data_IF_429563761358
#
_entry.id   IF_429563761358
#
_cell.length_a   1.000
_cell.length_b   1.000
_cell.length_c   1.000
_cell.angle_alpha   90.00
_cell.angle_beta   90.00
_cell.angle_gamma   90.00
#
_symmetry.space_group_name_H-M   'P 1'
#
loop_
_entity.id
_entity.type
_entity.pdbx_description
1 polymer ?
#
# COMPACT_ATOMS: atom_id res chain seq x y z
N UNK A 1 -8.21 -11.58 -21.56
CA UNK A 1 -7.99 -10.22 -21.00
C UNK A 1 -9.07 -10.14 -20.05
N UNK A 2 -8.92 -9.87 -18.72
CA UNK A 2 -9.85 -9.55 -18.04
C UNK A 2 -9.86 -7.98 -17.69
N UNK A 3 -11.22 -7.45 -18.20
CA UNK A 3 -12.05 -6.05 -18.07
C UNK A 3 -11.39 -5.17 -16.71
N UNK A 4 -11.06 -3.82 -16.48
CA UNK A 4 -10.50 -3.58 -15.32
C UNK A 4 -12.36 -3.38 -14.55
N UNK A 5 -11.69 -3.64 -13.10
CA UNK A 5 -12.66 -3.56 -12.01
C UNK A 5 -13.72 -2.59 -12.10
N UNK A 6 -12.93 -1.14 -12.27
CA UNK A 6 -13.34 0.14 -12.14
C UNK A 6 -13.65 0.37 -13.87
N UNK A 7 -14.50 -0.57 -15.23
CA UNK A 7 -15.13 -0.28 -16.43
C UNK A 7 -15.84 1.09 -16.25
N UNK A 8 -16.40 1.24 -17.35
CA UNK A 8 -16.54 2.84 -17.61
C UNK A 8 -18.08 3.16 -17.44
N UNK A 9 -18.09 4.01 -16.06
CA UNK A 9 -19.46 4.85 -15.84
C UNK A 9 -20.29 3.66 -14.83
N UNK A 10 -20.09 3.23 -13.66
CA UNK A 10 -21.23 3.05 -12.88
C UNK A 10 -21.44 4.29 -12.23
N UNK A 11 -22.31 4.24 -11.48
CA UNK A 11 -23.19 4.89 -11.00
C UNK A 11 -22.25 5.14 -9.56
N UNK A 12 -21.94 5.77 -8.62
CA UNK A 12 -21.28 6.13 -7.39
C UNK A 12 -22.23 4.69 -6.67
N UNK A 13 -23.32 4.66 -6.74
CA UNK A 13 -23.94 3.55 -5.43
C UNK A 13 -23.62 2.12 -5.89
N UNK A 14 -23.72 2.16 -6.96
CA UNK A 14 -22.49 0.40 -7.78
C UNK A 14 -21.55 0.57 -7.85
N UNK A 15 -20.96 1.39 -7.71
CA UNK A 15 -19.31 1.16 -7.28
C UNK A 15 -19.30 0.78 -5.97
N UNK A 16 -19.78 1.62 -4.74
CA UNK A 16 -19.64 1.46 -3.61
C UNK A 16 -20.82 0.20 -3.17
N UNK A 17 -21.17 -0.01 -3.78
CA UNK A 17 -21.82 -1.63 -3.45
C UNK A 17 -21.04 -2.96 -4.72
N UNK A 18 -20.37 -2.68 -4.91
CA UNK A 18 -19.64 -3.82 -6.04
C UNK A 18 -18.37 -3.86 -4.68
N UNK A 19 -17.59 -2.49 -4.38
CA UNK A 19 -16.99 -3.07 -3.47
C UNK A 19 -16.67 -3.19 -2.11
N UNK A 20 -18.26 -2.79 -1.44
CA UNK A 20 -18.80 -3.65 -0.12
C UNK A 20 -18.98 -5.55 -0.70
N UNK A 21 -19.14 -5.59 -2.02
CA UNK A 21 -19.44 -7.21 -2.43
C UNK A 21 -18.07 -8.09 -2.23
N UNK A 22 -17.09 -7.05 -2.34
CA UNK A 22 -15.67 -7.94 -2.27
C UNK A 22 -15.14 -8.19 -0.58
N UNK A 23 -16.07 -7.70 0.56
CA UNK A 23 -16.05 -7.94 1.93
C UNK A 23 -16.99 -9.15 1.99
N UNK A 24 -17.81 -9.18 1.05
CA UNK A 24 -18.57 -10.31 1.31
C UNK A 24 -18.00 -11.75 2.42
N UNK A 25 -19.00 -11.77 3.38
CA UNK A 25 -18.30 -13.13 4.26
C UNK A 25 -16.97 -12.37 5.11
N UNK A 26 -16.41 -11.50 4.35
CA UNK A 26 -14.98 -11.24 4.87
C UNK A 26 -15.58 -10.92 6.57
N UNK A 27 -14.41 -11.40 7.89
CA UNK A 27 -14.49 -10.72 9.14
C UNK A 27 -12.69 -10.95 9.38
N UNK A 28 -12.39 -9.78 9.91
CA UNK A 28 -11.01 -9.35 10.65
C UNK A 28 -10.92 -10.89 11.21
N UNK A 29 -9.93 -11.22 11.42
CA UNK A 29 -9.70 -12.70 12.22
C UNK A 29 -9.10 -11.97 13.92
N UNK A 30 -9.15 -12.63 14.20
CA UNK A 30 -9.56 -12.42 15.83
C UNK A 30 -7.91 -12.51 16.41
N UNK A 31 -7.11 -12.69 16.12
CA UNK A 31 -5.34 -12.36 15.94
C UNK A 31 -5.40 -11.23 15.81
N UNK A 32 -5.41 -10.37 14.97
CA UNK A 32 -5.49 -9.07 14.42
C UNK A 32 -5.34 -8.31 15.51
N UNK A 33 -4.27 -7.30 16.08
CA UNK A 33 -4.44 -6.74 16.76
C UNK A 33 -5.00 -5.17 16.33
N UNK A 34 -5.00 -4.55 17.74
CA UNK A 34 -6.24 -3.34 17.05
C UNK A 34 -5.33 -1.92 17.16
N UNK A 35 -4.21 -2.28 17.36
CA UNK A 35 -3.45 -1.17 16.95
C UNK A 35 -2.43 -1.83 15.93
N UNK A 36 -2.68 -1.11 14.81
CA UNK A 36 -2.05 -1.01 13.40
C UNK A 36 -1.86 -0.02 12.63
N UNK A 37 -0.47 0.25 12.19
CA UNK A 37 -0.03 1.20 11.71
C UNK A 37 0.16 1.39 10.33
N UNK A 38 0.81 -0.16 9.59
CA UNK A 38 1.05 -0.05 8.20
C UNK A 38 0.14 -1.37 7.51
N UNK A 39 -0.29 -1.28 6.46
CA UNK A 39 -0.61 -2.68 5.67
C UNK A 39 0.51 -2.90 4.60
N UNK A 40 0.37 -3.74 3.80
CA UNK A 40 1.10 -4.16 2.48
C UNK A 40 -0.20 -4.92 1.67
N UNK A 41 -0.38 -4.59 0.54
CA UNK A 41 -1.53 -5.16 -0.42
C UNK A 41 -0.71 -5.14 -1.40
N UNK A 42 -1.46 -6.03 -2.89
CA UNK A 42 -1.08 -5.55 -3.78
C UNK A 42 -1.55 -3.98 -4.61
N UNK A 43 -0.63 -3.84 -5.48
CA UNK A 43 -0.90 -2.50 -6.38
C UNK A 43 -1.96 -2.66 -7.32
N UNK A 44 -2.00 -3.84 -7.66
CA UNK A 44 -2.72 -4.29 -8.88
C UNK A 44 -4.61 -3.57 -8.81
N UNK A 45 -5.11 -3.41 -10.18
CA UNK A 45 -7.04 -3.43 -10.25
C UNK A 45 -7.69 -4.30 -10.60
N UNK A 46 -6.89 -5.69 -10.74
CA UNK A 46 -7.81 -7.11 -10.68
C UNK A 46 -8.57 -7.59 -10.13
N UNK A 47 -9.59 -7.95 -10.24
CA UNK A 47 -10.38 -8.75 -8.92
C UNK A 47 -9.85 -9.24 -7.73
N UNK A 48 -8.75 -10.19 -7.80
CA UNK A 48 -8.00 -10.62 -6.68
C UNK A 48 -7.64 -9.45 -5.96
N UNK A 49 -6.32 -8.15 -6.56
CA UNK A 49 -5.89 -7.26 -5.88
C UNK A 49 -6.89 -6.81 -5.42
N UNK A 50 -7.90 -5.83 -6.04
CA UNK A 50 -9.11 -4.85 -5.65
C UNK A 50 -9.57 -5.98 -4.23
N UNK A 51 -10.20 -7.60 -4.33
CA UNK A 51 -10.50 -7.83 -2.77
C UNK A 51 -9.29 -7.89 -2.09
N UNK A 52 -8.03 -8.24 -1.75
CA UNK A 52 -7.21 -7.67 -0.95
C UNK A 52 -6.90 -6.53 -0.48
N UNK A 53 -7.00 -5.75 -1.40
CA UNK A 53 -6.88 -4.31 -0.73
C UNK A 53 -8.09 -4.03 -0.19
N UNK A 54 -9.32 -3.94 -0.37
CA UNK A 54 -11.00 -4.06 0.28
C UNK A 54 -10.15 -4.43 1.63
N UNK A 55 -9.97 -5.68 1.58
CA UNK A 55 -9.95 -6.47 3.43
C UNK A 55 -8.38 -5.81 3.68
N UNK A 56 -7.77 -5.21 3.55
CA UNK A 56 -6.28 -4.39 3.75
C UNK A 56 -7.39 -3.28 5.10
N UNK A 57 -7.92 -2.41 3.78
CA UNK A 57 -8.20 -1.05 3.85
C UNK A 57 -9.49 -1.54 5.29
N UNK A 58 -10.02 -2.47 4.99
CA UNK A 58 -11.48 -2.50 5.58
C UNK A 58 -11.12 -3.29 7.28
N UNK A 59 -10.30 -3.99 7.01
CA UNK A 59 -9.40 -4.10 8.60
C UNK A 59 -9.07 -3.32 9.13
N UNK A 60 -8.24 -1.84 8.05
CA UNK A 60 -7.79 -1.07 9.01
C UNK A 60 -9.06 -0.29 9.82
N UNK A 61 -10.13 -0.20 8.82
CA UNK A 61 -10.62 0.86 9.59
C UNK A 61 -12.10 -0.09 10.50
N UNK A 62 -11.95 -0.86 10.83
CA UNK A 62 -12.57 -1.68 12.19
C UNK A 62 -11.54 -1.75 13.01
N UNK A 63 -9.97 -1.73 12.87
CA UNK A 63 -9.45 -1.74 14.14
C UNK A 63 -9.25 -0.19 14.55
N UNK A 64 -8.24 0.58 13.47
CA UNK A 64 -7.80 1.88 14.15
C UNK A 64 -8.41 3.15 13.73
N UNK A 65 -9.54 3.05 12.37
CA UNK A 65 -10.10 4.07 11.99
C UNK A 65 -9.25 5.61 11.31
N UNK A 66 -8.38 4.83 10.67
CA UNK A 66 -7.78 5.98 10.11
C UNK A 66 -8.16 7.27 9.64
N UNK A 67 -7.86 8.12 9.71
CA UNK A 67 -7.93 9.85 9.65
C UNK A 67 -7.04 10.03 8.36
N UNK A 68 -6.16 9.44 8.39
CA UNK A 68 -5.47 9.97 6.64
C UNK A 68 -4.64 8.70 6.53
N UNK A 69 -4.63 8.38 5.11
CA UNK A 69 -3.92 6.63 4.87
C UNK A 69 -2.50 7.68 3.98
N UNK A 70 -1.62 7.32 3.94
CA UNK A 70 -0.38 7.28 3.12
C UNK A 70 -0.32 6.00 2.34
N UNK A 71 -0.79 6.19 1.09
CA UNK A 71 -1.04 5.38 0.15
C UNK A 71 0.86 4.88 -1.16
N UNK A 72 1.37 4.09 -0.67
CA UNK A 72 2.89 3.75 -1.32
C UNK A 72 2.88 3.40 -2.13
N UNK A 73 3.03 4.22 -3.50
CA UNK A 73 2.74 3.23 -4.50
C UNK A 73 4.27 2.96 -5.41
N UNK A 74 4.46 2.35 -6.07
CA UNK A 74 5.69 1.66 -6.49
C UNK A 74 5.55 2.14 -8.05
N UNK A 75 6.47 3.12 -8.64
CA UNK A 75 6.41 4.00 -10.12
C UNK A 75 7.17 2.45 -11.12
N UNK A 76 6.89 2.29 -12.44
CA UNK A 76 7.43 1.73 -12.73
C UNK A 76 8.38 2.27 -13.86
N UNK A 77 7.79 3.75 -14.07
CA UNK A 77 9.17 4.65 -14.33
C UNK A 77 10.69 5.07 -13.63
N UNK A 78 11.59 4.97 -14.34
CA UNK A 78 12.78 5.20 -13.89
C UNK A 78 12.89 6.84 -12.75
N UNK A 79 12.45 6.24 -11.62
CA UNK A 79 12.71 7.32 -10.85
C UNK A 79 13.81 7.55 -9.77
N UNK A 80 14.57 8.39 -9.68
CA UNK A 80 15.44 8.28 -8.81
C UNK A 80 15.17 8.50 -6.99
N UNK A 81 14.51 9.39 -6.54
CA UNK A 81 13.75 9.41 -5.58
C UNK A 81 12.41 9.30 -5.21
N UNK A 82 11.88 9.60 -4.22
CA UNK A 82 10.51 9.77 -3.64
C UNK A 82 9.94 11.17 -4.38
N UNK A 83 8.39 10.81 -4.54
CA UNK A 83 7.72 11.84 -4.97
C UNK A 83 6.73 12.17 -4.16
N UNK A 84 5.86 12.95 -3.42
CA UNK A 84 4.43 12.94 -3.14
C UNK A 84 3.55 14.35 -3.84
N UNK A 85 2.22 14.19 -3.83
CA UNK A 85 0.82 15.20 -3.84
C UNK A 85 0.56 15.98 -2.63
N UNK A 86 1.12 16.99 -2.61
CA UNK A 86 0.27 17.88 -1.60
C UNK A 86 -0.57 18.58 -1.15
N UNK A 87 -1.38 18.66 -2.29
CA UNK A 87 -2.38 19.55 -2.38
C UNK A 87 -3.76 18.87 -2.86
N UNK A 88 -4.62 19.66 -2.72
CA UNK A 88 -5.69 18.93 -3.76
C UNK A 88 -6.80 17.66 -3.41
N UNK A 89 -7.24 17.03 -4.58
CA UNK A 89 -7.78 15.87 -4.32
C UNK A 89 -7.60 14.38 -5.65
N UNK A 90 -7.68 13.33 -5.01
CA UNK A 90 -7.71 11.92 -6.02
C UNK A 90 -9.03 12.26 -6.42
N UNK A 91 -9.35 12.33 -7.66
CA UNK A 91 -10.80 11.75 -8.44
C UNK A 91 -11.25 10.54 -8.35
N UNK A 92 -12.07 10.00 -8.03
CA UNK A 92 -12.58 8.36 -8.43
C UNK A 92 -14.21 8.51 -8.85
N UNK A 93 -14.31 7.39 -9.00
CA UNK A 93 -16.12 6.89 -9.46
C UNK A 93 -16.29 7.02 -8.27
N UNK A 94 -16.34 6.88 -6.91
CA UNK A 94 -17.22 6.69 -5.74
C UNK A 94 -16.79 8.22 -5.02
N UNK A 95 -16.67 9.33 -5.43
CA UNK A 95 -16.62 10.25 -5.41
C UNK A 95 -15.04 11.16 -4.99
N UNK A 96 -14.62 11.74 -4.87
CA UNK A 96 -13.11 12.69 -4.43
C UNK A 96 -13.19 12.43 -3.47
N UNK A 97 -11.69 12.37 -3.00
CA UNK A 97 -10.86 12.18 -1.72
C UNK A 97 -9.92 12.98 -1.64
N UNK A 98 -9.67 13.87 -0.29
CA UNK A 98 -8.94 14.98 -0.32
C UNK A 98 -7.57 14.50 0.03
N UNK A 99 -6.62 15.45 -0.21
CA UNK A 99 -5.12 15.09 0.08
C UNK A 99 -5.17 15.44 1.62
N UNK A 100 -4.48 14.99 2.63
CA UNK A 100 -4.05 15.48 3.72
C UNK A 100 -2.55 16.49 3.92
N UNK A 101 -2.98 17.61 3.30
CA UNK A 101 -1.84 18.89 3.14
C UNK A 101 -1.13 19.23 4.46
N UNK A 102 -1.54 19.02 5.81
CA UNK A 102 -0.89 18.78 6.83
C UNK A 102 0.45 17.59 6.77
N UNK A 103 -0.24 16.58 6.50
CA UNK A 103 0.82 15.60 6.64
C UNK A 103 1.39 15.70 5.32
N UNK A 104 1.20 15.53 4.50
CA UNK A 104 2.01 15.98 2.91
C UNK A 104 3.14 16.96 3.28
N UNK A 105 2.89 17.87 3.61
CA UNK A 105 3.75 19.09 3.90
C UNK A 105 4.91 18.66 4.94
N UNK A 106 4.14 17.65 6.32
CA UNK A 106 4.98 17.51 7.15
C UNK A 106 6.20 16.26 6.57
N UNK A 107 5.50 15.63 5.60
CA UNK A 107 6.76 14.43 5.09
C UNK A 107 7.76 15.41 3.48
N UNK A 108 7.13 16.20 3.09
CA UNK A 108 8.16 16.62 2.04
C UNK A 108 9.03 17.19 2.90
N UNK A 109 8.96 18.21 4.22
CA UNK A 109 9.93 18.59 5.24
C UNK A 109 10.93 17.10 5.68
N UNK A 110 10.50 16.34 6.11
CA UNK A 110 10.71 15.25 6.11
C UNK A 110 11.97 14.56 5.89
N UNK A 111 12.05 14.40 4.04
CA UNK A 111 12.04 14.25 3.02
C UNK A 111 12.98 14.46 2.13
N UNK A 112 13.65 16.06 2.33
CA UNK A 112 14.72 16.91 2.16
C UNK A 112 16.00 16.60 1.78
N UNK A 113 16.67 16.84 0.95
CA UNK A 113 16.32 16.92 -0.05
C UNK A 113 16.07 15.82 -1.60
N UNK A 114 15.56 14.54 -0.93
CA UNK A 114 15.42 13.56 -1.96
C UNK A 114 13.80 13.57 -2.57
N UNK A 115 13.35 14.40 -1.87
CA UNK A 115 11.86 14.19 -2.77
C UNK A 115 11.28 15.88 -3.36
N UNK A 116 10.72 14.99 -4.87
CA UNK A 116 10.29 15.69 -5.35
C UNK A 116 8.80 16.18 -5.20
N UNK A 117 8.11 17.19 -5.05
CA UNK A 117 6.84 17.65 -4.68
C UNK A 117 6.13 17.89 -5.89
N UNK A 118 5.52 16.73 -6.58
CA UNK A 118 4.91 17.31 -8.07
C UNK A 118 3.95 18.05 -8.54
N UNK A 119 4.09 19.01 -9.20
CA UNK A 119 3.20 20.27 -9.39
C UNK A 119 1.91 19.77 -9.76
N UNK A 120 2.15 18.55 -10.88
CA UNK A 120 0.73 17.79 -11.47
C UNK A 120 0.22 16.45 -10.51
N UNK A 121 -1.02 16.81 -10.66
CA UNK A 121 -1.81 15.20 -10.20
C UNK A 121 -1.47 14.16 -11.47
N UNK A 122 -1.27 14.41 -11.90
CA UNK A 122 -1.38 13.18 -13.68
C UNK A 122 -0.56 12.21 -13.63
N UNK A 123 0.98 12.45 -12.75
CA UNK A 123 1.39 11.39 -12.27
C UNK A 123 1.23 10.69 -11.56
N UNK A 124 0.51 10.64 -10.22
CA UNK A 124 -0.26 10.42 -9.07
C UNK A 124 -1.33 9.30 -9.18
N UNK A 125 -2.04 9.92 -10.55
CA UNK A 125 -3.43 9.31 -10.94
C UNK A 125 -2.71 8.25 -12.24
N UNK A 126 -1.37 7.91 -12.63
CA UNK A 126 -0.80 7.21 -13.43
C UNK A 126 -0.43 5.43 -12.40
N UNK A 127 -0.76 5.97 -10.90
CA UNK A 127 -0.65 4.41 -10.24
C UNK A 127 -1.31 3.90 -10.01
N UNK A 128 -1.78 2.48 -10.06
CA UNK A 128 -2.64 1.59 -9.93
C UNK A 128 -3.15 1.82 -7.88
N UNK A 129 -2.39 1.79 -7.74
CA UNK A 129 -2.49 1.59 -5.88
C UNK A 129 -3.51 2.94 -5.56
N UNK A 130 -2.49 4.16 -6.09
CA UNK A 130 -3.25 5.63 -5.88
C UNK A 130 -4.74 5.53 -6.42
N UNK A 131 -5.04 5.05 -7.76
CA UNK A 131 -6.60 5.15 -7.78
C UNK A 131 -7.32 4.43 -7.27
N UNK A 132 -6.97 3.08 -7.17
CA UNK A 132 -7.92 1.65 -6.41
C UNK A 132 -8.20 2.05 -5.16
N UNK A 133 -6.75 3.01 -4.29
CA UNK A 133 -6.58 3.01 -3.23
C UNK A 133 -6.93 4.13 -2.24
N UNK A 134 -7.56 5.20 -3.09
CA UNK A 134 -8.58 6.27 -2.82
C UNK A 134 -9.94 6.04 -3.19
N UNK A 135 -10.35 5.07 -4.38
CA UNK A 135 -11.31 4.44 -4.44
C UNK A 135 -12.00 3.93 -3.34
N UNK A 136 -11.28 2.73 -3.08
CA UNK A 136 -11.52 2.23 -1.71
C UNK A 136 -11.50 3.01 -0.30
N UNK A 137 -10.54 3.68 -0.36
CA UNK A 137 -10.54 4.63 1.00
C UNK A 137 -12.23 5.19 0.79
N UNK A 138 -12.37 6.25 -0.30
CA UNK A 138 -13.61 7.00 -0.56
C UNK A 138 -14.97 6.34 0.17
N UNK A 139 -14.70 4.63 0.07
CA UNK A 139 -15.81 3.60 0.29
C UNK A 139 -15.91 2.96 1.53
N UNK A 140 -14.74 2.90 1.79
CA UNK A 140 -14.82 2.08 2.94
C UNK A 140 -14.37 2.79 4.40
N UNK A 141 -13.96 4.28 3.75
CA UNK A 141 -13.18 5.22 5.14
C UNK A 141 -13.84 6.38 4.78
N UNK A 142 -15.20 6.31 4.99
CA UNK A 142 -16.01 8.31 4.49
C UNK A 142 -14.99 9.21 5.55
N UNK A 143 -14.72 10.10 4.55
CA UNK A 143 -14.15 11.20 5.58
C UNK A 143 -12.45 11.06 5.64
N UNK A 144 -11.78 10.08 6.05
CA UNK A 144 -10.50 9.66 5.73
C UNK A 144 -9.55 10.35 4.04
N UNK A 145 -8.61 11.06 4.68
CA UNK A 145 -7.94 11.60 3.85
C UNK A 145 -6.70 10.67 3.34
N UNK A 146 -6.09 10.89 2.55
CA UNK A 146 -4.67 10.09 1.48
C UNK A 146 -3.62 11.31 1.39
N UNK A 147 -2.38 11.01 1.36
CA UNK A 147 -1.43 11.17 1.05
C UNK A 147 -0.40 10.26 0.03
N UNK A 148 -0.74 10.43 -1.30
CA UNK A 148 -0.08 9.49 -2.62
C UNK A 148 1.27 10.10 -2.40
N UNK A 149 1.85 9.03 -2.45
CA UNK A 149 3.57 9.00 -2.36
C UNK A 149 3.84 7.68 -3.68
N UNK A 150 5.05 8.34 -4.61
CA UNK A 150 5.20 7.27 -5.15
C UNK A 150 7.07 7.25 -4.95
N UNK A 151 7.06 6.06 -4.73
CA UNK A 151 8.36 5.19 -4.53
C UNK A 151 9.22 4.81 -5.96
N UNK A 152 10.71 4.30 -5.91
CA UNK A 152 11.27 3.40 -6.71
C UNK A 152 10.55 2.41 -6.31
N UNK A 153 10.64 1.35 -7.61
CA UNK A 153 10.86 0.17 -7.24
C UNK A 153 11.38 -0.80 -6.44
N UNK A 154 13.10 -0.23 -6.33
CA UNK A 154 14.61 -1.05 -5.88
C UNK A 154 15.00 -0.45 -5.30
N UNK A 155 15.47 0.05 -3.94
CA UNK A 155 16.65 0.57 -3.46
C UNK A 155 17.60 1.26 -4.82
N UNK A 156 18.41 2.60 -4.87
CA UNK A 156 19.56 3.08 -5.62
C UNK A 156 19.96 3.80 -4.67
N UNK A 157 20.97 4.82 -5.40
CA UNK A 157 21.98 5.50 -4.48
C UNK A 157 21.24 6.83 -4.19
N UNK A 158 20.28 7.29 -4.52
CA UNK A 158 19.32 8.38 -4.09
C UNK A 158 18.16 8.04 -3.28
N UNK A 159 18.00 6.41 -2.78
CA UNK A 159 16.38 6.30 -2.38
C UNK A 159 16.75 4.87 -1.27
N UNK A 160 17.17 4.50 -0.45
CA UNK A 160 16.77 3.65 0.84
C UNK A 160 15.30 3.53 1.45
N UNK A 161 14.87 2.61 0.78
CA UNK A 161 13.46 2.34 1.55
C UNK A 161 13.55 2.25 3.13
N UNK A 162 14.62 1.56 3.61
CA UNK A 162 14.45 1.19 5.03
C UNK A 162 14.92 2.35 5.72
N UNK A 163 15.88 3.09 5.56
CA UNK A 163 16.32 4.55 5.86
C UNK A 163 14.88 5.59 6.43
N UNK A 164 13.97 5.27 4.87
CA UNK A 164 12.88 6.49 4.56
C UNK A 164 11.74 5.62 5.48
N UNK A 165 11.58 4.76 5.51
CA UNK A 165 10.61 3.87 5.95
C UNK A 165 11.11 4.09 7.96
N UNK A 166 12.29 3.87 8.08
CA UNK A 166 12.18 3.95 9.44
C UNK A 166 12.34 5.65 10.31
N UNK A 167 12.76 6.54 8.95
CA UNK A 167 12.34 8.02 9.49
C UNK A 167 10.73 8.40 9.70
N UNK A 168 10.37 7.72 8.71
CA UNK A 168 8.61 7.96 8.74
C UNK A 168 8.10 7.50 9.85
N UNK A 169 8.45 5.90 10.45
CA UNK A 169 7.33 5.85 11.25
C UNK A 169 8.08 6.04 12.75
N UNK A 170 8.98 6.70 13.05
CA UNK A 170 9.44 7.58 13.91
C UNK A 170 8.91 9.00 14.12
N UNK A 171 8.86 9.63 12.87
CA UNK A 171 8.45 10.97 12.56
C UNK A 171 6.38 10.74 12.63
N UNK A 172 6.21 9.68 12.31
CA UNK A 172 4.42 9.61 12.87
C UNK A 172 4.17 8.83 13.83
N UNK A 173 5.20 8.70 14.67
CA UNK A 173 5.31 8.04 15.90
C UNK A 173 4.08 7.94 17.04
N UNK A 174 3.48 9.80 17.53
CA UNK A 174 2.53 10.20 17.71
C UNK A 174 1.30 10.29 16.81
N UNK A 175 0.93 10.40 15.62
CA UNK A 175 0.16 10.44 14.85
C UNK A 175 -0.64 8.91 14.51
N UNK A 176 -1.43 8.65 15.56
CA UNK A 176 -1.85 7.37 15.48
C UNK A 176 -3.27 6.95 14.70
N UNK A 177 -3.48 7.97 14.33
CA UNK A 177 -4.55 8.24 12.85
C UNK A 177 -4.16 7.74 11.93
N UNK A 178 -2.63 8.19 11.34
CA UNK A 178 -2.18 7.84 10.26
C UNK A 178 -1.54 6.23 9.61
N UNK A 179 -1.94 6.12 8.77
CA UNK A 179 -1.15 4.85 8.54
C UNK A 179 -1.06 4.41 7.28
N UNK A 180 0.12 3.96 6.87
CA UNK A 180 0.81 3.61 5.78
C UNK A 180 0.49 2.48 4.84
N UNK A 181 -0.05 2.34 3.53
CA UNK A 181 -0.54 1.21 2.81
C UNK A 181 0.49 1.07 1.66
N UNK A 182 1.15 0.03 1.56
CA UNK A 182 1.95 -0.05 0.71
C UNK A 182 2.13 -0.58 -0.06
N UNK A 183 1.86 -0.95 -2.04
CA UNK A 183 1.51 -1.53 -2.91
C UNK A 183 3.19 -2.23 -3.40
N UNK A 184 2.46 -3.64 -2.17
CA UNK A 184 3.46 -4.42 -3.17
C UNK A 184 3.18 -6.08 -4.04
N UNK A 185 3.43 -6.71 -4.68
CA UNK A 185 3.86 -8.21 -4.91
C UNK A 185 4.66 -8.76 -4.60
N UNK A 186 4.79 -10.13 -3.90
CA UNK A 186 5.38 -10.22 -3.13
C UNK A 186 5.83 -11.57 -3.89
N UNK A 187 5.86 -11.95 -5.05
CA UNK A 187 6.31 -13.13 -6.43
C UNK A 187 6.84 -12.77 -6.89
N UNK A 188 7.94 -12.96 -7.78
CA UNK A 188 8.45 -13.55 -9.08
C UNK A 188 8.12 -15.00 -10.10
N UNK A 189 7.12 -15.17 -10.80
CA UNK A 189 6.08 -16.43 -11.17
C UNK A 189 6.88 -17.72 -11.10
N UNK A 190 8.29 -17.69 -11.45
CA UNK A 190 9.68 -18.21 -10.92
C UNK A 190 9.83 -19.22 -9.93
N UNK A 191 9.57 -18.41 -8.74
CA UNK A 191 9.54 -19.12 -7.58
C UNK A 191 8.69 -20.04 -6.46
N UNK A 192 7.48 -19.44 -7.45
CA UNK A 192 5.96 -20.16 -6.61
C UNK A 192 6.25 -19.85 -4.91
N UNK A 193 4.76 -20.56 -4.84
CA UNK A 193 4.61 -20.51 -3.31
C UNK A 193 5.61 -20.65 -1.91
N UNK A 194 7.15 -21.43 -2.37
CA UNK A 194 8.16 -21.48 -1.49
C UNK A 194 8.94 -20.08 -1.32
N UNK A 195 9.07 -19.53 -2.77
CA UNK A 195 9.79 -17.59 -2.36
C UNK A 195 8.41 -16.62 -1.38
N UNK A 196 7.27 -16.83 -1.89
CA UNK A 196 6.50 -16.20 -1.40
C UNK A 196 6.60 -16.24 0.09
N UNK A 197 6.72 -17.53 0.73
CA UNK A 197 6.74 -17.49 2.33
C UNK A 197 7.80 -16.96 2.52
N UNK A 198 9.40 -17.26 2.18
CA UNK A 198 10.49 -16.77 2.63
C UNK A 198 10.07 -15.21 3.07
N UNK A 199 9.60 -14.38 1.99
CA UNK A 199 9.50 -12.85 2.08
C UNK A 199 8.17 -12.91 2.86
N UNK A 200 6.99 -13.74 3.21
CA UNK A 200 6.03 -13.68 4.47
C UNK A 200 6.95 -13.60 5.60
N UNK A 201 7.52 -14.51 6.06
CA UNK A 201 8.14 -14.91 7.30
C UNK A 201 9.23 -13.71 7.77
N UNK A 202 9.24 -12.70 7.05
CA UNK A 202 10.19 -11.52 7.22
C UNK A 202 9.33 -10.42 7.35
N UNK A 203 7.97 -10.15 6.56
CA UNK A 203 6.82 -9.22 6.54
C UNK A 203 6.16 -9.79 8.22
N UNK A 204 5.92 -11.16 8.37
CA UNK A 204 5.95 -11.27 9.91
C UNK A 204 6.54 -11.04 10.72
N UNK A 205 7.33 -11.67 10.82
CA UNK A 205 8.56 -11.24 11.96
C UNK A 205 9.01 -10.38 11.25
N UNK A 206 9.18 -8.57 12.02
CA UNK A 206 9.24 -7.81 11.18
C UNK A 206 10.91 -7.46 11.03
N UNK A 207 11.84 -7.59 9.69
CA UNK A 207 12.60 -7.64 9.44
C UNK A 207 13.46 -6.69 8.43
N UNK A 208 13.08 -6.14 8.06
CA UNK A 208 13.05 -4.74 6.62
C UNK A 208 14.53 -5.12 5.69
N UNK A 209 15.61 -5.68 6.46
CA UNK A 209 16.84 -5.93 5.54
C UNK A 209 16.53 -7.28 5.41
N UNK A 210 16.23 -8.18 6.30
CA UNK A 210 15.80 -9.65 5.66
C UNK A 210 15.05 -9.81 3.95
N UNK A 211 14.49 -8.96 4.52
CA UNK A 211 13.41 -8.80 3.70
C UNK A 211 13.79 -8.28 2.52
N UNK A 212 14.19 -7.38 2.32
CA UNK A 212 14.83 -6.38 0.90
C UNK A 212 15.53 -7.74 0.50
N UNK A 213 16.58 -8.48 0.79
CA UNK A 213 17.45 -8.98 0.70
C UNK A 213 16.99 -10.91 -0.09
N UNK A 214 15.71 -11.28 0.74
CA UNK A 214 14.85 -12.43 0.26
C UNK A 214 14.11 -12.03 -1.05
N UNK A 215 13.70 -10.60 -0.88
CA UNK A 215 12.70 -10.19 -1.97
C UNK A 215 13.20 -9.89 -3.46
N UNK A 216 14.61 -9.37 -2.89
CA UNK A 216 16.01 -8.99 -4.46
C UNK A 216 15.81 -10.07 -4.93
N UNK A 217 16.45 -11.43 -3.99
CA UNK A 217 16.32 -13.00 -4.39
C UNK A 217 15.14 -13.64 -5.09
N UNK A 218 14.39 -13.59 -4.72
CA UNK A 218 13.23 -13.90 -5.56
C UNK A 218 12.69 -13.19 -6.58
N UNK A 219 13.10 -12.44 -6.63
CA UNK A 219 13.27 -11.22 -8.02
C UNK A 219 11.53 -10.61 -7.70
N UNK A 220 11.33 -10.62 -6.31
CA UNK A 220 10.22 -9.44 -6.45
C UNK A 220 10.36 -8.06 -6.95
N UNK A 221 9.50 -7.54 -7.79
CA UNK A 221 9.95 -6.08 -8.92
C UNK A 221 9.45 -4.81 -7.28
N UNK A 222 8.64 -4.93 -6.62
CA UNK A 222 8.09 -3.99 -5.62
C UNK A 222 9.33 -4.35 -4.33
N UNK A 223 10.38 -4.33 -4.21
CA UNK A 223 10.77 -4.88 -2.77
C UNK A 223 11.02 -3.52 -1.97
N UNK A 224 10.77 -2.48 -2.87
CA UNK A 224 11.18 -0.99 -1.89
C UNK A 224 10.01 -0.46 -1.16
N UNK A 225 8.61 -0.61 -1.51
CA UNK A 225 7.76 -0.38 -0.99
C UNK A 225 7.36 -1.72 0.13
N UNK A 226 7.97 -2.62 -0.25
CA UNK A 226 7.72 -3.60 0.80
C UNK A 226 8.75 -3.09 1.84
N UNK A 227 10.00 -3.00 1.95
CA UNK A 227 10.97 -2.78 2.64
C UNK A 227 10.86 -1.47 3.70
N UNK A 228 10.30 -0.64 2.99
CA UNK A 228 9.79 0.61 3.83
C UNK A 228 8.30 0.64 4.35
N UNK A 229 7.13 -0.42 4.12
CA UNK A 229 6.27 -0.59 4.82
C UNK A 229 7.15 -1.40 6.15
N UNK A 230 7.77 -2.17 6.11
CA UNK A 230 8.22 -2.70 6.97
C UNK A 230 9.06 -2.32 8.15
N UNK A 231 9.80 -1.62 7.52
CA UNK A 231 10.58 -0.50 8.66
C UNK A 231 10.01 0.32 9.30
N UNK A 232 8.41 1.11 8.34
CA UNK A 232 7.83 1.93 9.11
C UNK A 232 7.45 1.37 10.25
N UNK A 233 6.65 0.14 10.09
CA UNK A 233 5.87 -0.24 11.19
C UNK A 233 7.22 -1.42 12.12
N UNK A 234 8.32 -0.95 11.97
CA UNK A 234 8.97 -1.27 13.03
C UNK A 234 9.31 0.32 13.68
N UNK A 235 9.00 1.43 13.26
CA UNK A 235 10.10 2.84 13.44
C UNK A 235 8.56 2.65 14.29
N UNK A 236 7.64 2.51 14.59
CA UNK A 236 6.17 2.66 14.86
C UNK A 236 6.12 1.89 16.28
N UNK A 237 7.41 0.89 16.79
CA UNK A 237 7.06 0.22 17.57
C UNK A 237 6.78 -1.61 17.40
N UNK A 238 5.95 -1.93 16.28
CA UNK A 238 5.43 -3.11 15.68
C UNK A 238 6.86 -4.12 15.15
N UNK A 239 6.51 -5.64 15.99
CA UNK A 239 7.41 -6.29 15.94
C UNK A 239 6.85 -7.45 14.87
N UNK A 240 5.58 -7.63 14.87
CA UNK A 240 4.85 -8.91 14.35
C UNK A 240 3.59 -8.14 13.65
N UNK A 241 3.44 -9.04 12.21
CA UNK A 241 2.52 -8.66 11.69
C UNK A 241 1.58 -9.63 11.53
N UNK A 242 0.81 -9.28 10.75
CA UNK A 242 -0.56 -10.68 10.54
C UNK A 242 -0.96 -10.66 9.71
N UNK A 243 -0.90 -11.95 8.67
CA UNK A 243 -1.22 -12.18 7.25
C UNK A 243 -3.20 -12.20 7.22
N UNK A 244 -3.82 -11.44 6.55
CA UNK A 244 -4.84 -11.30 6.41
C UNK A 244 -5.42 -12.42 4.66
N UNK A 245 -4.85 -12.05 4.12
CA UNK A 245 -4.55 -13.31 3.10
C UNK A 245 -3.61 -13.29 1.97
N UNK A 246 -3.22 -14.44 1.48
CA UNK A 246 -2.88 -14.81 0.49
C UNK A 246 -3.09 -15.31 -1.05
N UNK A 247 -2.74 -14.91 -1.91
CA UNK A 247 -3.45 -15.28 -3.25
C UNK A 247 -2.67 -15.22 -4.38
N UNK A 248 -2.97 -15.60 -5.38
CA UNK A 248 -1.75 -15.82 -6.81
C UNK A 248 -2.53 -15.24 -7.82
N UNK A 249 -2.34 -13.67 -7.88
CA UNK A 249 -2.57 -13.22 -9.50
C UNK A 249 -2.53 -13.54 -10.85
N UNK A 250 -3.27 -13.90 -11.62
CA UNK A 250 -2.77 -14.44 -12.86
C UNK A 250 -2.69 -16.06 -13.17
N UNK A 251 -2.39 -16.77 -14.38
CA UNK A 251 -2.57 -17.88 -14.57
C UNK A 251 -1.59 -18.58 -14.26
N UNK A 252 -1.78 -20.05 -13.81
CA UNK A 252 -1.26 -21.30 -12.59
C UNK A 252 0.35 -21.08 -13.43
N UNK A 253 0.80 -20.84 -14.93
CA UNK A 253 2.14 -21.17 -15.02
C UNK A 253 3.16 -19.72 -14.95
N UNK A 254 2.09 -18.49 -14.85
CA UNK A 254 2.67 -17.13 -14.83
C UNK A 254 2.24 -15.96 -13.67
N UNK A 255 2.03 -16.83 -12.69
CA UNK A 255 1.37 -16.37 -11.47
C UNK A 255 1.96 -15.31 -10.59
N UNK A 256 1.65 -14.32 -10.22
CA UNK A 256 2.30 -13.62 -9.30
C UNK A 256 1.93 -13.74 -7.80
N UNK A 257 2.60 -13.54 -6.86
CA UNK A 257 2.50 -13.89 -5.42
C UNK A 257 1.48 -12.50 -4.97
N UNK A 258 0.43 -12.60 -4.35
CA UNK A 258 -0.21 -11.29 -4.04
C UNK A 258 -0.78 -11.47 -2.63
N UNK A 259 -0.44 -10.48 -1.49
CA UNK A 259 -0.88 -10.67 -0.29
C UNK A 259 -1.65 -9.55 0.48
N UNK A 260 -2.67 -9.65 1.63
CA UNK A 260 -2.52 -8.37 2.82
C UNK A 260 -2.40 -8.63 3.90
N UNK A 261 -1.50 -8.21 4.52
CA UNK A 261 -0.73 -8.07 5.94
C UNK A 261 -0.75 -6.76 6.55
N UNK A 262 -1.34 -6.87 7.84
CA UNK A 262 -1.28 -5.69 8.90
C UNK A 262 -0.26 -5.28 9.57
N UNK A 263 0.27 -4.57 9.72
CA UNK A 263 1.95 -4.45 10.49
C UNK A 263 1.71 -3.70 12.25
#
# INVERSE_FOLDING_TARGET
MTEPTTGPIKNREEVVEAIEGLLKGWRVPENVPQEISTAVVPSGEDAVSARLIAKGIHTLVLRVRPRCIILIGASPRQMKGVALSAFGEISSTAGDVSIDERIASRLATLWLPTIEVADSHEEFDSLPLHRIGALMTRALAPGCRVVPVSVPLEANDDFDPIALGTLLGEALSEERGTIVVAGAEIGAGASGFKGDARVLRHLIDIDPFSLQTEARAIGCSSSAPLSLAAAHALGRGEQIGSLLEHAVIGNKESGIGAVSVVL
#
